data_IF_408746890488
#
_entry.id   IF_408746890488
#
_cell.length_a   1.000
_cell.length_b   1.000
_cell.length_c   1.000
_cell.angle_alpha   90.00
_cell.angle_beta   90.00
_cell.angle_gamma   90.00
#
_symmetry.space_group_name_H-M   'P 1'
#
loop_
_entity.id
_entity.type
_entity.pdbx_description
1 polymer ?
#
# COMPACT_ATOMS: atom_id res chain seq x y z
N UNK A 1 -16.61 -11.05 15.85
CA UNK A 1 -16.27 -9.39 16.95
C UNK A 1 -15.96 -8.58 16.40
N UNK A 2 -15.58 -7.23 16.15
CA UNK A 2 -14.51 -6.98 16.45
C UNK A 2 -13.71 -6.80 17.36
N UNK A 3 -12.59 -6.96 16.75
CA UNK A 3 -11.40 -6.28 18.26
C UNK A 3 -11.61 -4.66 18.66
N UNK A 4 -10.84 -4.73 19.81
CA UNK A 4 -11.21 -3.76 21.29
C UNK A 4 -10.21 -2.39 20.04
N UNK A 5 -10.91 -1.47 20.06
CA UNK A 5 -10.39 -0.28 19.67
C UNK A 5 -8.93 0.34 20.42
N UNK A 6 -7.63 -0.15 20.42
CA UNK A 6 -6.41 0.01 20.79
C UNK A 6 -5.26 0.43 19.85
N UNK A 7 -5.17 2.15 19.73
CA UNK A 7 -4.15 2.89 18.77
C UNK A 7 -2.51 2.04 19.64
N UNK A 8 -1.89 1.15 19.18
CA UNK A 8 -0.81 0.89 19.43
C UNK A 8 0.25 1.67 18.46
N UNK A 9 0.64 2.52 19.90
CA UNK A 9 2.03 3.67 19.97
C UNK A 9 3.26 3.38 20.44
N UNK A 10 4.12 3.49 19.64
CA UNK A 10 5.74 3.01 19.76
C UNK A 10 6.66 3.99 19.84
N UNK A 11 7.87 4.47 20.44
CA UNK A 11 8.90 4.81 20.01
C UNK A 11 10.07 4.62 19.27
N UNK A 12 11.05 5.09 18.67
CA UNK A 12 12.08 4.87 18.25
C UNK A 12 13.16 6.09 18.06
N UNK A 13 13.88 5.97 19.01
CA UNK A 13 15.01 7.26 19.03
C UNK A 13 13.96 8.34 19.22
N UNK A 14 12.95 8.72 20.16
CA UNK A 14 12.24 9.69 20.60
C UNK A 14 11.03 9.89 19.35
N UNK A 15 10.84 8.89 17.78
CA UNK A 15 10.57 9.32 16.75
C UNK A 15 9.03 8.45 17.21
N UNK A 16 7.92 8.99 17.62
CA UNK A 16 6.61 8.51 18.24
C UNK A 16 5.79 8.12 16.93
N UNK A 17 5.54 6.68 16.63
CA UNK A 17 4.99 5.81 15.73
C UNK A 17 4.03 5.31 15.72
N UNK A 18 3.10 4.86 14.85
CA UNK A 18 1.76 3.95 15.26
C UNK A 18 1.75 2.87 13.98
N UNK A 19 0.80 1.69 14.46
CA UNK A 19 0.49 1.23 12.92
C UNK A 19 -0.84 1.19 13.02
N UNK A 20 -1.25 0.98 11.95
CA UNK A 20 -2.80 1.17 10.92
C UNK A 20 -3.28 0.04 10.07
N UNK A 21 -3.96 -1.01 10.06
CA UNK A 21 -3.92 -2.21 9.79
C UNK A 21 -4.91 -1.97 8.64
N UNK A 22 -4.96 -2.14 6.97
CA UNK A 22 -5.63 -1.96 5.78
C UNK A 22 -6.97 -1.12 6.30
N UNK A 23 -8.12 -1.66 6.54
CA UNK A 23 -9.46 -1.47 6.94
C UNK A 23 -9.94 -0.45 8.14
N UNK A 24 -8.61 -0.55 8.94
CA UNK A 24 -8.77 0.33 10.12
C UNK A 24 -8.54 1.81 9.98
N UNK A 25 -7.91 1.84 8.55
CA UNK A 25 -8.24 3.48 7.89
C UNK A 25 -9.34 3.87 8.29
N UNK A 26 -10.29 2.94 7.97
CA UNK A 26 -11.74 3.19 7.80
C UNK A 26 -12.38 3.58 8.73
N UNK A 27 -11.90 3.68 10.26
CA UNK A 27 -12.31 3.56 11.27
C UNK A 27 -12.16 5.30 11.63
N UNK A 28 -13.72 5.08 12.05
CA UNK A 28 -13.83 7.06 12.47
C UNK A 28 -13.17 7.76 13.61
N UNK A 29 -12.53 8.37 13.22
CA UNK A 29 -11.63 9.11 14.19
C UNK A 29 -10.07 8.44 14.01
N UNK A 30 -10.33 7.55 13.73
CA UNK A 30 -8.42 6.94 13.63
C UNK A 30 -7.30 7.41 13.69
N UNK A 31 -7.44 8.58 12.63
CA UNK A 31 -6.18 9.36 12.32
C UNK A 31 -6.16 10.27 13.57
N UNK A 32 -7.86 11.09 13.88
CA UNK A 32 -7.43 12.30 15.14
C UNK A 32 -6.47 11.71 16.36
N UNK A 33 -7.15 10.17 16.51
CA UNK A 33 -6.33 9.79 17.80
C UNK A 33 -4.83 9.83 17.84
N UNK A 34 -3.99 9.41 16.08
CA UNK A 34 -3.04 9.72 15.78
C UNK A 34 -2.35 11.15 16.29
N UNK A 35 -3.34 12.10 16.44
CA UNK A 35 -2.53 13.36 16.12
C UNK A 35 -2.71 13.71 17.49
N UNK A 36 -3.78 13.19 18.65
CA UNK A 36 -3.53 13.58 19.75
C UNK A 36 -2.51 12.91 20.76
N UNK A 37 -2.46 11.46 19.97
CA UNK A 37 -1.36 11.02 20.70
C UNK A 37 0.34 11.62 20.00
N UNK A 38 0.35 12.60 19.33
CA UNK A 38 1.26 13.14 18.73
C UNK A 38 2.37 11.94 18.20
N UNK A 39 2.24 11.02 17.34
CA UNK A 39 2.60 10.55 16.42
C UNK A 39 3.12 11.23 15.30
N UNK A 40 4.77 10.87 14.74
CA UNK A 40 5.47 11.64 13.83
C UNK A 40 4.96 10.99 12.51
N UNK A 41 5.13 9.38 12.79
CA UNK A 41 5.18 8.44 11.57
C UNK A 41 3.63 7.57 11.83
N UNK A 42 2.89 6.88 10.65
CA UNK A 42 1.69 5.97 10.69
C UNK A 42 2.47 5.30 10.07
N UNK A 43 2.34 3.69 10.43
CA UNK A 43 3.10 2.41 9.20
C UNK A 43 1.13 1.74 9.14
N UNK A 44 1.14 1.92 7.76
CA UNK A 44 0.57 1.10 6.75
C UNK A 44 0.70 0.06 6.17
N UNK A 45 0.01 -1.58 7.07
CA UNK A 45 0.27 -2.30 6.53
C UNK A 45 -0.93 -2.77 5.80
N UNK A 46 -1.11 -3.16 4.40
CA UNK A 46 -2.17 -2.84 4.03
C UNK A 46 -2.07 -4.88 2.92
N UNK A 47 -3.54 -4.94 2.27
CA UNK A 47 -3.33 -5.97 1.49
C UNK A 47 -4.59 -5.51 0.54
N UNK A 48 -4.81 -4.31 0.07
CA UNK A 48 -5.46 -3.11 -1.04
C UNK A 48 -5.25 -4.24 -1.73
N UNK A 49 -6.57 -4.37 -2.27
CA UNK A 49 -7.16 -5.76 -3.57
C UNK A 49 -8.18 -5.16 -4.50
N UNK A 50 -8.24 -5.42 -5.77
CA UNK A 50 -9.16 -5.36 -6.73
C UNK A 50 -9.12 -6.61 -7.04
N UNK A 51 -10.46 -6.80 -8.34
CA UNK A 51 -10.79 -7.90 -9.04
C UNK A 51 -9.42 -7.87 -9.86
N UNK A 52 -9.23 -9.63 -10.44
CA UNK A 52 -8.73 -10.16 -11.74
C UNK A 52 -8.47 -9.03 -12.63
N UNK A 53 -9.22 -8.15 -13.41
CA UNK A 53 -9.67 -7.58 -14.41
C UNK A 53 -8.95 -6.32 -13.89
N UNK A 54 -8.27 -5.52 -12.78
CA UNK A 54 -7.40 -4.63 -12.51
C UNK A 54 -5.84 -5.47 -13.32
N UNK A 55 -5.16 -6.71 -13.33
CA UNK A 55 -4.15 -7.28 -14.30
C UNK A 55 -4.71 -7.35 -15.64
N UNK A 56 -3.57 -7.29 -16.50
CA UNK A 56 -3.43 -7.29 -17.32
C UNK A 56 -2.16 -8.19 -17.99
N UNK A 57 -2.03 -8.90 -18.82
CA UNK A 57 -1.00 -9.78 -19.49
C UNK A 57 -0.17 -8.11 -20.38
N UNK A 58 1.27 -8.70 -20.05
CA UNK A 58 2.50 -7.85 -21.48
C UNK A 58 1.34 -7.81 -22.43
N UNK A 59 1.06 -8.53 -23.42
CA UNK A 59 0.60 -8.38 -24.75
C UNK A 59 -0.53 -7.71 -25.23
N UNK A 60 -1.19 -7.21 -23.93
CA UNK A 60 -2.80 -6.90 -24.02
C UNK A 60 -1.75 -5.03 -24.14
N UNK A 61 -0.84 -4.65 -23.15
CA UNK A 61 -0.53 -3.26 -23.67
C UNK A 61 0.19 -2.97 -25.32
N UNK A 62 -0.05 -3.77 -26.20
CA UNK A 62 0.77 -3.14 -27.21
C UNK A 62 -0.08 -2.14 -27.75
N UNK A 63 -1.28 -2.02 -27.41
CA UNK A 63 -2.31 -0.96 -28.05
C UNK A 63 -1.96 0.38 -27.00
N UNK A 64 -2.05 1.68 -27.78
CA UNK A 64 -1.60 2.94 -26.98
C UNK A 64 -2.59 3.17 -25.78
N UNK A 65 -3.92 2.92 -26.42
CA UNK A 65 -5.39 3.27 -25.30
C UNK A 65 -5.02 2.11 -24.08
N UNK A 66 -4.99 1.23 -24.46
CA UNK A 66 -4.65 0.13 -23.33
C UNK A 66 -3.26 0.83 -21.96
N UNK A 67 -2.26 1.22 -22.48
CA UNK A 67 -1.02 1.55 -21.98
C UNK A 67 -1.55 3.21 -21.02
N UNK A 68 -2.51 4.00 -21.68
CA UNK A 68 -2.85 5.02 -21.33
C UNK A 68 -3.50 4.81 -19.96
N UNK A 69 -4.99 3.88 -20.57
CA UNK A 69 -5.87 3.51 -19.21
C UNK A 69 -4.98 2.89 -17.91
N UNK A 70 -4.10 2.00 -18.23
CA UNK A 70 -3.07 1.57 -16.94
C UNK A 70 -2.73 2.63 -16.22
N UNK A 71 -1.26 3.60 -17.23
CA UNK A 71 -0.88 4.68 -16.19
C UNK A 71 -1.92 5.22 -15.40
N UNK A 72 -3.06 5.80 -15.71
CA UNK A 72 -4.28 6.45 -15.07
C UNK A 72 -4.20 5.08 -13.71
N UNK A 73 -4.80 4.18 -13.41
CA UNK A 73 -4.40 3.15 -12.62
C UNK A 73 -3.67 3.51 -11.48
N UNK A 74 -2.26 2.86 -12.06
CA UNK A 74 -1.05 2.97 -11.60
C UNK A 74 -0.79 4.50 -10.45
N UNK A 75 -1.09 5.51 -11.15
CA UNK A 75 -1.26 6.94 -10.32
C UNK A 75 -2.23 6.38 -9.63
N UNK A 76 -3.21 6.20 -9.50
CA UNK A 76 -4.51 6.03 -8.34
C UNK A 76 -4.03 5.24 -7.22
N UNK A 77 -3.28 4.18 -7.71
CA UNK A 77 -2.39 3.35 -6.56
C UNK A 77 -1.14 3.99 -6.22
N UNK A 78 -0.92 5.34 -6.45
CA UNK A 78 0.57 5.81 -6.00
C UNK A 78 0.15 6.88 -4.87
N UNK A 79 -0.44 6.49 -3.53
CA UNK A 79 -0.12 7.17 -2.36
C UNK A 79 -0.89 8.78 -2.28
N UNK A 80 -2.15 8.57 -3.50
CA UNK A 80 -2.53 10.57 -3.53
C UNK A 80 -3.07 10.77 -2.19
N UNK A 81 -4.03 9.37 -1.31
CA UNK A 81 -4.84 9.70 0.12
C UNK A 81 -3.56 9.77 1.25
N UNK A 82 -2.29 9.55 0.66
CA UNK A 82 -0.92 9.47 1.69
C UNK A 82 -0.60 10.73 1.67
N UNK A 83 -0.86 11.11 0.46
CA UNK A 83 -0.13 12.95 0.57
C UNK A 83 -0.59 13.23 1.31
N UNK A 84 -2.19 13.19 0.76
CA UNK A 84 -2.74 14.35 0.98
C UNK A 84 -2.94 14.72 2.60
N UNK A 85 -3.09 13.38 3.27
CA UNK A 85 -3.20 12.84 4.92
C UNK A 85 -1.88 13.26 5.46
N UNK A 86 -0.96 13.23 4.82
CA UNK A 86 0.76 13.70 5.38
C UNK A 86 0.59 15.19 6.00
N UNK A 87 0.31 16.04 4.47
CA UNK A 87 0.11 16.85 4.61
C UNK A 87 -0.62 17.45 5.36
N UNK A 88 -2.02 17.56 5.70
CA UNK A 88 -2.89 17.71 6.53
C UNK A 88 -2.68 17.75 8.26
N UNK A 89 -2.52 16.60 8.68
CA UNK A 89 -1.82 15.87 9.80
C UNK A 89 -0.10 16.18 9.98
N UNK A 90 0.33 16.58 9.23
CA UNK A 90 1.73 17.12 9.62
C UNK A 90 2.43 15.74 9.99
N UNK A 91 1.84 14.24 9.44
CA UNK A 91 2.44 12.93 9.55
C UNK A 91 2.94 12.09 8.74
N UNK A 92 4.12 11.89 8.63
CA UNK A 92 4.86 10.72 8.08
C UNK A 92 4.09 9.73 7.66
N UNK A 93 4.05 8.85 6.61
CA UNK A 93 3.29 7.70 5.94
C UNK A 93 4.33 6.38 5.88
N UNK A 94 4.64 5.22 5.61
CA UNK A 94 4.88 4.14 5.58
C UNK A 94 4.03 3.28 5.48
N UNK A 95 3.79 2.95 3.90
CA UNK A 95 2.97 2.11 2.89
C UNK A 95 3.01 1.00 2.92
N UNK A 96 3.25 -0.30 3.77
CA UNK A 96 3.73 -1.67 3.22
C UNK A 96 2.20 -2.62 2.25
N UNK A 97 1.91 -2.05 1.09
CA UNK A 97 1.05 -3.05 0.32
C UNK A 97 1.32 -4.66 -0.27
N UNK A 98 0.44 -5.38 0.51
CA UNK A 98 0.98 -6.70 -0.51
C UNK A 98 0.65 -6.97 -2.31
N UNK A 99 1.55 -7.60 -2.75
CA UNK A 99 1.12 -7.66 -4.28
C UNK A 99 1.56 -9.49 -4.74
N UNK A 100 0.53 -9.49 -5.58
CA UNK A 100 0.11 -9.96 -6.23
C UNK A 100 -0.99 -10.93 -6.70
N UNK A 101 -1.11 -11.96 -7.72
CA UNK A 101 -2.31 -12.55 -7.68
C UNK A 101 -2.30 -14.25 -7.46
N UNK A 102 -4.10 -14.60 -6.89
CA UNK A 102 -4.30 -15.93 -7.04
C UNK A 102 -5.54 -16.43 -7.36
N UNK A 103 -5.36 -17.13 -8.55
CA UNK A 103 -6.28 -17.70 -9.38
C UNK A 103 -7.41 -18.07 -8.17
N UNK A 104 -7.39 -18.63 -7.28
CA UNK A 104 -8.28 -19.41 -6.30
C UNK A 104 -8.98 -18.39 -5.55
N UNK A 105 -8.73 -17.08 -5.60
CA UNK A 105 -9.44 -16.06 -4.89
C UNK A 105 -9.90 -14.74 -5.51
N UNK A 106 -9.52 -14.90 -6.77
CA UNK A 106 -9.99 -13.91 -7.98
C UNK A 106 -9.38 -12.34 -7.44
N UNK A 107 -8.52 -12.45 -6.28
CA UNK A 107 -8.04 -11.02 -5.93
C UNK A 107 -6.96 -10.77 -6.71
N UNK A 108 -6.47 -9.47 -7.05
CA UNK A 108 -5.19 -9.13 -7.58
C UNK A 108 -4.88 -8.08 -6.70
N UNK A 109 -3.64 -7.96 -6.06
CA UNK A 109 -3.07 -6.83 -5.02
C UNK A 109 -1.69 -6.40 -6.16
N UNK A 110 -1.97 -4.89 -6.21
CA UNK A 110 -1.36 -4.37 -7.32
C UNK A 110 0.31 -4.08 -6.78
N UNK A 111 0.65 -4.17 -5.00
CA UNK A 111 1.42 -3.86 -4.49
C UNK A 111 1.53 -2.28 -4.49
N UNK A 112 1.96 -1.08 -4.70
CA UNK A 112 2.58 0.42 -4.49
C UNK A 112 2.82 0.59 -2.96
N UNK A 113 3.69 0.11 -2.35
CA UNK A 113 4.63 -0.02 -1.11
C UNK A 113 4.96 1.84 -1.25
N UNK A 114 4.92 2.50 -0.27
CA UNK A 114 5.52 3.94 -0.39
C UNK A 114 5.80 4.48 0.94
N UNK A 115 6.77 5.98 0.73
CA UNK A 115 7.41 6.40 2.18
C UNK A 115 6.98 7.74 1.42
N UNK A 116 6.14 9.01 2.90
CA UNK A 116 5.45 9.64 2.33
C UNK A 116 6.18 10.60 3.21
N UNK A 117 6.83 11.21 3.34
CA UNK A 117 7.10 12.63 4.67
C UNK A 117 5.84 13.44 5.49
N UNK A 118 6.18 14.13 6.27
CA UNK A 118 5.03 14.96 7.44
C UNK A 118 4.76 16.30 5.87
N UNK A 119 5.16 16.28 5.09
CA UNK A 119 5.37 17.94 3.58
C UNK A 119 4.83 17.04 2.52
N UNK A 120 4.29 15.35 2.64
CA UNK A 120 4.15 14.85 1.46
C UNK A 120 4.60 14.57 0.40
N UNK A 121 5.96 14.83 0.52
CA UNK A 121 7.08 14.12 -0.33
C UNK A 121 7.05 12.62 -0.76
N UNK A 122 7.08 12.68 -1.72
CA UNK A 122 7.17 10.54 -1.74
C UNK A 122 8.72 10.54 -2.01
N UNK A 123 9.71 10.52 -0.46
CA UNK A 123 10.92 9.99 -0.49
C UNK A 123 11.01 8.45 -0.78
N UNK A 124 10.55 7.02 -1.00
CA UNK A 124 10.35 6.10 -1.45
C UNK A 124 9.16 5.42 -2.20
N UNK A 125 9.36 4.55 -3.30
CA UNK A 125 8.22 4.20 -3.89
C UNK A 125 8.66 2.25 -4.15
N UNK A 126 7.93 1.44 -3.87
CA UNK A 126 7.98 0.13 -4.98
C UNK A 126 6.48 0.53 -5.68
N UNK A 127 6.83 1.17 -6.77
CA UNK A 127 6.10 1.37 -7.83
C UNK A 127 4.79 -0.07 -8.01
N UNK A 128 3.07 0.50 -8.07
CA UNK A 128 2.26 -0.81 -8.31
C UNK A 128 2.29 -1.33 -9.64
N UNK A 129 2.59 -2.78 -10.05
CA UNK A 129 2.70 -3.85 -10.88
C UNK A 129 1.14 -4.10 -11.28
N UNK A 130 0.53 -3.80 -12.07
CA UNK A 130 -0.91 -4.50 -12.92
C UNK A 130 -0.58 -5.63 -14.24
N UNK A 131 0.93 -5.93 -14.25
CA UNK A 131 1.01 -6.40 -15.43
C UNK A 131 1.34 -8.23 -14.33
N UNK A 132 0.74 -9.11 -14.56
CA UNK A 132 0.77 -10.63 -13.69
C UNK A 132 2.20 -10.87 -14.31
N UNK A 133 2.81 -11.07 -15.41
CA UNK A 133 4.04 -11.31 -15.97
C UNK A 133 4.86 -10.73 -14.77
N UNK A 134 4.81 -9.53 -14.31
CA UNK A 134 5.70 -8.64 -13.05
C UNK A 134 5.73 -9.01 -11.90
N UNK A 135 4.46 -9.77 -11.77
CA UNK A 135 4.03 -9.99 -10.49
C UNK A 135 4.90 -11.04 -9.73
N UNK A 136 5.86 -11.66 -10.36
CA UNK A 136 6.48 -13.34 -9.99
C UNK A 136 7.38 -12.44 -8.68
N UNK A 137 7.85 -13.21 -7.83
CA UNK A 137 8.32 -13.18 -6.40
C UNK A 137 10.06 -13.01 -7.69
N UNK A 138 10.44 -11.94 -7.25
CA UNK A 138 12.15 -12.17 -7.62
C UNK A 138 12.85 -13.48 -6.65
N UNK A 139 12.76 -14.13 -7.34
CA UNK A 139 13.93 -15.30 -7.10
C UNK A 139 14.95 -14.77 -6.04
N UNK A 140 15.23 -13.84 -6.54
CA UNK A 140 17.20 -13.49 -5.85
C UNK A 140 16.85 -13.56 -4.68
N UNK A 141 16.01 -13.99 -3.47
CA UNK A 141 15.60 -14.24 -2.34
C UNK A 141 15.57 -15.52 -2.03
N UNK A 142 16.08 -16.60 -2.96
CA UNK A 142 16.04 -17.90 -2.60
C UNK A 142 15.14 -18.93 -3.28
N UNK A 143 15.66 -20.04 -3.57
CA UNK A 143 14.61 -21.00 -4.21
C UNK A 143 13.39 -21.39 -2.66
N UNK A 144 12.36 -21.19 -2.95
CA UNK A 144 10.98 -21.94 -2.22
C UNK A 144 11.20 -23.01 -3.26
N UNK A 145 11.25 -24.18 -2.86
CA UNK A 145 10.61 -25.24 -3.26
C UNK A 145 9.25 -25.59 -2.62
N UNK A 146 8.11 -25.54 -3.46
CA UNK A 146 6.82 -25.75 -2.59
C UNK A 146 6.60 -27.52 -2.98
N UNK A 147 7.22 -27.99 -2.59
CA UNK A 147 6.43 -29.31 -2.22
C UNK A 147 5.11 -29.51 -1.68
N UNK A 148 4.33 -30.29 -2.00
CA UNK A 148 3.08 -30.04 -1.65
C UNK A 148 2.86 -31.73 -1.36
#
# INVERSE_FOLDING_TARGET
MPAPRQLAVFEIEGFRCAMVICSDSGLPGIFDDLVENRCHAVIFITAGAGSTDWGRHQGELDEPEARARFADMAARCLSKEGIERSVKLNLAQIACNQMGWVDATDYFHPGGSSIVDSTGEVTGVIPPRFVFEHLRPDLDVGTISRER
#
